data_IF_145380849106
#
_entry.id   IF_145380849106
#
_cell.length_a   1.000
_cell.length_b   1.000
_cell.length_c   1.000
_cell.angle_alpha   90.00
_cell.angle_beta   90.00
_cell.angle_gamma   90.00
#
_symmetry.space_group_name_H-M   'P 1'
#
loop_
_entity.id
_entity.type
_entity.pdbx_description
1 polymer ?
#
# COMPACT_ATOMS: atom_id res chain seq x y z
N UNK A 1 22.68 -2.35 7.79
CA UNK A 1 22.08 -1.38 6.32
C UNK A 1 21.08 -0.65 6.78
N UNK A 2 21.15 0.23 6.57
CA UNK A 2 20.26 1.70 6.12
C UNK A 2 19.58 1.25 4.90
N UNK A 3 18.32 1.47 5.26
CA UNK A 3 17.58 1.68 3.70
C UNK A 3 17.36 3.16 3.77
N UNK A 4 17.85 3.70 2.79
CA UNK A 4 17.38 5.07 2.65
C UNK A 4 16.26 5.33 2.25
N UNK A 5 14.90 6.08 2.68
CA UNK A 5 14.04 6.35 2.10
C UNK A 5 14.08 7.18 1.04
N UNK A 6 14.84 6.68 0.28
CA UNK A 6 14.47 7.97 -1.04
C UNK A 6 15.28 7.13 -2.41
N UNK A 7 13.94 5.98 -1.99
CA UNK A 7 13.17 5.65 -4.38
C UNK A 7 12.20 4.86 -3.88
N UNK A 8 11.22 5.29 -3.44
CA UNK A 8 10.20 4.70 -4.35
C UNK A 8 9.43 6.07 -5.34
N UNK A 9 10.35 6.28 -6.40
CA UNK A 9 9.89 7.01 -7.27
C UNK A 9 9.75 6.05 -8.40
N UNK A 10 8.60 5.83 -8.20
CA UNK A 10 7.63 4.79 -9.26
C UNK A 10 8.31 5.66 -10.43
N UNK A 11 8.30 4.68 -11.39
CA UNK A 11 8.67 5.44 -13.03
C UNK A 11 7.61 5.26 -13.42
N UNK A 12 7.48 6.61 -13.63
CA UNK A 12 6.46 7.50 -14.57
C UNK A 12 7.36 7.20 -15.91
N UNK A 13 6.93 6.03 -16.39
CA UNK A 13 7.30 5.35 -18.41
C UNK A 13 5.87 5.35 -19.24
N UNK A 14 5.52 6.31 -19.93
CA UNK A 14 4.77 5.81 -21.20
C UNK A 14 4.17 4.75 -20.87
N UNK A 15 2.74 5.02 -21.77
CA UNK A 15 1.62 4.31 -21.93
C UNK A 15 1.79 3.31 -22.92
N UNK A 16 1.58 2.10 -21.93
CA UNK A 16 2.15 0.40 -22.27
C UNK A 16 3.13 -0.30 -21.38
N UNK A 17 4.03 0.13 -20.36
CA UNK A 17 4.65 -0.17 -19.69
C UNK A 17 3.94 -0.53 -18.07
N UNK A 18 3.26 -2.11 -17.80
CA UNK A 18 2.79 -1.71 -16.70
C UNK A 18 3.43 -1.68 -15.40
N UNK A 19 2.72 -1.22 -14.66
CA UNK A 19 3.48 -0.37 -13.32
C UNK A 19 3.60 -1.72 -12.94
N UNK A 20 4.91 -2.52 -12.81
CA UNK A 20 5.32 -3.43 -11.72
C UNK A 20 5.84 -2.98 -10.42
N UNK A 21 4.22 -3.11 -9.37
CA UNK A 21 5.12 -2.93 -7.99
C UNK A 21 5.94 -4.19 -7.79
N UNK A 22 6.73 -3.68 -6.84
CA UNK A 22 7.54 -4.55 -5.85
C UNK A 22 6.98 -4.84 -5.19
N UNK A 23 6.93 -6.55 -4.41
CA UNK A 23 6.41 -6.88 -3.43
C UNK A 23 7.26 -6.34 -2.34
N UNK A 24 6.98 -5.81 -1.33
CA UNK A 24 7.14 -5.19 0.00
C UNK A 24 8.01 -6.45 0.91
N UNK A 25 8.92 -6.20 1.12
CA UNK A 25 9.31 -7.34 2.25
C UNK A 25 9.32 -6.94 3.25
N UNK A 26 8.31 -7.72 4.43
CA UNK A 26 8.31 -7.59 5.33
C UNK A 26 9.25 -8.18 6.42
N UNK A 27 10.35 -9.08 6.13
CA UNK A 27 11.33 -9.66 7.13
C UNK A 27 12.10 -9.16 7.74
N UNK A 28 12.08 -7.37 7.74
CA UNK A 28 12.73 -6.50 8.23
C UNK A 28 12.09 -5.81 9.11
N UNK A 29 10.59 -5.79 9.29
CA UNK A 29 9.87 -5.46 10.62
C UNK A 29 10.13 -6.42 11.93
N UNK A 30 11.02 -5.20 13.00
CA UNK A 30 11.24 -5.85 14.40
C UNK A 30 10.51 -5.44 15.05
N UNK A 31 9.09 -4.57 15.08
CA UNK A 31 8.29 -4.09 15.93
C UNK A 31 7.32 -3.33 15.52
N UNK A 32 6.49 -3.07 15.95
CA UNK A 32 4.80 -2.55 15.13
C UNK A 32 4.66 -1.42 14.88
N UNK A 33 5.71 -0.25 15.03
CA UNK A 33 5.76 0.79 14.08
C UNK A 33 6.07 0.96 13.10
N UNK A 34 7.48 -0.40 12.89
CA UNK A 34 8.62 -0.40 11.66
C UNK A 34 7.37 -0.83 10.48
N UNK A 35 6.16 -2.10 11.28
CA UNK A 35 5.28 -2.56 10.67
C UNK A 35 4.43 -1.81 10.27
N UNK A 36 3.66 -0.50 10.54
CA UNK A 36 2.45 0.14 10.40
C UNK A 36 3.67 1.39 9.55
N UNK A 37 5.03 1.56 9.09
CA UNK A 37 5.83 2.55 7.94
C UNK A 37 5.81 1.11 6.74
N UNK A 38 5.69 -0.01 6.99
CA UNK A 38 5.76 -1.03 5.85
C UNK A 38 3.99 -0.72 5.08
N UNK A 39 3.11 -0.91 6.15
CA UNK A 39 1.61 -0.61 5.71
C UNK A 39 1.38 0.34 4.52
N UNK A 40 2.00 2.08 5.26
CA UNK A 40 2.24 2.90 4.52
C UNK A 40 2.58 2.74 3.13
N UNK A 41 3.62 2.18 2.89
CA UNK A 41 4.46 1.67 1.62
C UNK A 41 3.13 0.73 1.20
N UNK A 42 2.84 -0.17 1.39
CA UNK A 42 2.03 -1.01 0.91
C UNK A 42 0.38 -0.09 0.18
N UNK A 43 0.13 0.70 0.99
CA UNK A 43 -0.92 1.66 1.14
C UNK A 43 -0.65 2.58 -0.41
N UNK A 44 0.39 2.97 -0.20
CA UNK A 44 0.83 4.01 -1.68
C UNK A 44 1.16 3.23 -2.81
N UNK A 45 1.51 1.97 -2.72
CA UNK A 45 1.58 1.41 -3.82
C UNK A 45 0.14 1.04 -4.30
N UNK A 46 -0.62 0.91 -3.64
CA UNK A 46 -2.28 0.71 -3.82
C UNK A 46 -2.34 2.05 -4.62
N UNK A 47 -2.15 3.22 -4.21
CA UNK A 47 -2.67 4.46 -4.36
C UNK A 47 -2.13 4.71 -6.15
N UNK A 48 -0.62 4.26 -5.76
CA UNK A 48 -0.16 4.77 -7.13
C UNK A 48 -0.68 3.34 -8.24
N UNK A 49 -1.14 2.25 -7.73
CA UNK A 49 -1.84 1.43 -8.62
C UNK A 49 -2.85 1.77 -9.71
N UNK A 50 -3.82 2.73 -8.69
CA UNK A 50 -4.95 3.33 -9.12
C UNK A 50 -4.75 4.51 -9.80
N UNK A 51 -4.04 5.46 -9.43
CA UNK A 51 -3.36 6.77 -10.28
C UNK A 51 -2.63 5.94 -11.56
N UNK A 52 -1.98 4.88 -11.34
CA UNK A 52 -1.89 4.28 -12.74
C UNK A 52 -2.61 4.21 -13.98
N UNK A 53 -3.95 3.81 -13.72
CA UNK A 53 -4.78 2.98 -14.31
C UNK A 53 -5.60 4.71 -15.54
N UNK A 54 -5.64 3.99 -16.87
CA UNK A 54 -6.72 4.48 -17.83
C UNK A 54 -7.47 4.29 -17.41
N UNK A 55 -8.71 5.54 -17.82
CA UNK A 55 -10.07 5.71 -17.44
C UNK A 55 -10.58 4.08 -17.88
N UNK A 56 -10.36 3.61 -19.38
CA UNK A 56 -11.20 2.19 -19.27
C UNK A 56 -10.39 1.07 -18.87
N UNK A 57 -9.38 0.91 -17.93
CA UNK A 57 -8.86 0.14 -17.26
C UNK A 57 -9.54 0.00 -15.44
N UNK A 58 -9.94 1.49 -15.71
CA UNK A 58 -10.68 1.49 -14.08
C UNK A 58 -12.39 1.60 -14.22
N UNK A 59 -12.53 1.79 -15.54
CA UNK A 59 -14.23 0.92 -16.33
C UNK A 59 -14.48 -0.46 -15.97
N UNK A 60 -13.21 -0.58 -16.85
CA UNK A 60 -13.54 -2.34 -16.78
C UNK A 60 -13.71 -3.30 -15.61
N UNK A 61 -13.79 -2.86 -14.34
CA UNK A 61 -14.01 -3.83 -13.31
C UNK A 61 -13.49 -5.18 -13.51
N UNK A 62 -12.14 -5.31 -12.24
CA UNK A 62 -11.56 -6.42 -12.55
C UNK A 62 -11.99 -7.81 -11.89
N UNK A 63 -12.53 -8.24 -12.08
CA UNK A 63 -13.33 -9.85 -11.93
C UNK A 63 -12.13 -10.68 -11.46
N UNK A 64 -10.39 -10.86 -11.61
CA UNK A 64 -9.78 -11.11 -11.19
C UNK A 64 -8.61 -10.08 -11.12
N UNK A 65 -8.08 -10.27 -10.05
CA UNK A 65 -6.99 -9.33 -9.02
C UNK A 65 -6.19 -9.24 -10.65
N UNK A 66 -5.66 -7.78 -10.95
CA UNK A 66 -4.49 -7.65 -11.96
C UNK A 66 -2.94 -8.29 -11.28
N UNK A 67 -2.32 -8.95 -12.60
CA UNK A 67 -0.82 -9.21 -12.41
C UNK A 67 -0.06 -8.35 -11.02
N UNK A 68 -0.17 -6.74 -11.85
CA UNK A 68 0.43 -6.42 -11.16
C UNK A 68 -0.05 -5.74 -9.64
N UNK A 69 -1.02 -6.04 -9.29
CA UNK A 69 -1.92 -6.28 -8.11
C UNK A 69 -1.74 -7.20 -7.04
N UNK A 70 -1.25 -8.42 -7.54
CA UNK A 70 -0.94 -9.67 -7.18
C UNK A 70 0.13 -9.38 -5.88
N UNK A 71 1.68 -8.90 -6.30
CA UNK A 71 2.59 -8.23 -5.28
C UNK A 71 1.97 -7.88 -4.09
N UNK A 72 1.29 -6.55 -4.44
CA UNK A 72 0.88 -5.78 -2.71
C UNK A 72 -0.15 -6.94 -2.26
N UNK A 73 -1.29 -7.53 -2.78
CA UNK A 73 -1.83 -8.46 -2.50
C UNK A 73 -1.14 -9.27 -1.11
N UNK A 74 -0.32 -9.66 -1.61
CA UNK A 74 0.51 -10.67 -1.33
C UNK A 74 1.43 -9.76 0.35
N UNK A 75 2.15 -8.69 -0.15
CA UNK A 75 2.60 -7.84 1.10
C UNK A 75 1.71 -7.36 2.10
N UNK A 76 0.49 -7.16 1.74
CA UNK A 76 -0.71 -7.09 2.85
C UNK A 76 -1.02 -8.39 4.03
N UNK A 77 -0.93 -9.40 3.07
CA UNK A 77 -1.16 -10.57 3.77
C UNK A 77 0.17 -11.03 4.83
N UNK A 78 1.37 -10.92 4.17
CA UNK A 78 2.80 -10.74 5.10
C UNK A 78 2.94 -9.98 6.12
N UNK A 79 2.08 -8.63 5.99
CA UNK A 79 2.02 -7.46 7.06
C UNK A 79 0.74 -7.72 8.39
N UNK A 80 -0.37 -8.89 8.16
CA UNK A 80 -1.40 -9.29 9.07
C UNK A 80 -0.65 -10.47 9.87
N UNK A 81 0.27 -11.01 9.00
CA UNK A 81 0.86 -12.05 9.59
C UNK A 81 2.29 -11.92 10.29
N UNK A 82 3.05 -10.68 9.88
CA UNK A 82 3.91 -10.32 10.90
C UNK A 82 3.39 -9.31 12.20
N UNK A 83 2.37 -8.70 11.91
CA UNK A 83 1.64 -8.27 13.23
C UNK A 83 1.25 -9.23 14.02
N UNK A 84 0.64 -9.94 13.71
CA UNK A 84 0.31 -11.32 14.69
C UNK A 84 1.56 -12.14 15.09
N UNK A 85 2.98 -12.09 14.55
CA UNK A 85 3.98 -12.74 14.80
C UNK A 85 4.49 -11.62 16.33
N UNK A 86 4.55 -10.52 16.04
CA UNK A 86 4.83 -9.38 16.94
C UNK A 86 4.03 -8.96 18.10
N UNK A 87 2.96 -9.91 18.27
CA UNK A 87 1.63 -9.27 19.25
C UNK A 87 1.36 -8.22 18.94
N UNK A 88 1.56 -7.22 17.93
CA UNK A 88 0.68 -6.01 17.46
C UNK A 88 -0.66 -5.76 17.72
N UNK A 89 -1.05 -5.07 18.69
CA UNK A 89 -2.13 -5.24 18.71
C UNK A 89 -3.51 -4.71 17.46
N UNK A 90 -4.28 -4.66 16.88
CA UNK A 90 -4.87 -4.41 15.74
C UNK A 90 -4.97 -3.16 15.47
N UNK A 91 -5.61 -2.57 17.14
CA UNK A 91 -6.15 -1.08 17.12
C UNK A 91 -4.83 -0.68 17.55
N UNK A 92 -3.88 -0.47 17.95
CA UNK A 92 -2.82 -0.06 18.15
C UNK A 92 -1.79 0.34 16.78
N UNK A 93 -1.52 -1.02 15.55
CA UNK A 93 -0.97 -0.65 14.67
C UNK A 93 -2.17 -0.14 13.25
N UNK A 94 -3.53 0.12 13.86
CA UNK A 94 -3.99 0.72 13.11
C UNK A 94 -4.12 2.60 13.48
N UNK A 95 -3.76 2.28 14.98
CA UNK A 95 -3.57 4.10 15.08
C UNK A 95 -2.53 4.18 14.59
N UNK A 96 -1.44 4.02 15.04
CA UNK A 96 0.20 3.97 14.18
C UNK A 96 -0.11 4.28 12.55
N UNK A 97 -1.15 3.41 12.47
CA UNK A 97 -1.12 3.29 10.19
C UNK A 97 -1.63 5.09 10.24
N UNK A 98 -3.09 5.77 10.91
CA UNK A 98 -3.45 6.39 10.88
C UNK A 98 -2.72 7.88 11.01
N UNK A 99 -2.12 7.58 12.56
CA UNK A 99 -0.85 8.76 12.59
C UNK A 99 -0.03 9.25 11.05
N UNK A 100 0.60 7.86 10.40
CA UNK A 100 0.86 7.96 9.35
C UNK A 100 0.62 8.64 8.08
N UNK A 101 -0.71 8.25 7.83
CA UNK A 101 -1.41 8.78 6.83
C UNK A 101 -0.94 10.04 5.76
N UNK A 102 -0.72 10.72 6.90
CA UNK A 102 0.01 12.06 5.95
C UNK A 102 0.84 11.80 5.24
N UNK A 103 1.75 10.63 5.02
CA UNK A 103 2.40 10.32 4.25
C UNK A 103 1.91 9.86 3.13
N UNK A 104 0.84 9.49 3.05
CA UNK A 104 0.28 8.66 1.69
C UNK A 104 -0.12 10.17 0.64
N UNK A 105 -0.24 9.91 -0.81
CA UNK A 105 -0.30 11.39 -1.71
C UNK A 105 -0.76 10.67 -2.98
N UNK A 106 -1.79 11.26 -3.25
CA UNK A 106 -2.26 11.16 -4.79
C UNK A 106 -2.58 12.20 -5.67
N UNK A 107 -2.24 11.89 -7.13
CA UNK A 107 -2.49 12.91 -8.37
C UNK A 107 -3.65 12.64 -9.16
N UNK A 108 -4.42 11.49 -8.72
CA UNK A 108 -5.61 11.15 -9.27
C UNK A 108 -7.21 11.43 -8.53
N UNK A 109 -8.53 11.33 -8.60
CA UNK A 109 -9.47 11.09 -8.09
C UNK A 109 -9.60 10.28 -7.44
N UNK A 110 -9.65 9.21 -8.19
CA UNK A 110 -9.59 7.93 -7.72
C UNK A 110 -8.62 7.24 -6.59
N UNK A 111 -7.19 7.66 -6.95
CA UNK A 111 -6.34 7.73 -5.26
C UNK A 111 -6.40 8.44 -4.67
N UNK A 112 -7.14 9.31 -4.74
CA UNK A 112 -7.67 10.65 -3.87
C UNK A 112 -8.79 10.09 -2.56
N UNK A 113 -9.64 9.23 -3.15
CA UNK A 113 -10.37 8.45 -2.97
C UNK A 113 -10.51 7.61 -1.61
N UNK A 114 -9.16 6.75 -2.54
CA UNK A 114 -8.03 5.59 -1.42
C UNK A 114 -7.70 6.30 -0.43
N UNK A 115 -6.67 7.70 -0.64
CA UNK A 115 -6.31 7.96 0.35
C UNK A 115 -7.00 8.23 1.67
N UNK A 116 -8.23 8.65 1.11
CA UNK A 116 -9.46 9.33 2.73
C UNK A 116 -10.41 8.11 3.02
N UNK A 117 -10.09 7.19 2.52
CA UNK A 117 -10.70 5.51 2.76
C UNK A 117 -9.81 4.88 3.65
N UNK A 118 -8.17 5.12 3.28
CA UNK A 118 -7.10 4.72 4.69
C UNK A 118 -6.95 5.73 5.79
N UNK A 119 -7.33 7.18 5.65
CA UNK A 119 -7.51 7.94 6.84
C UNK A 119 -8.85 7.73 7.46
N UNK A 120 -10.10 7.40 6.85
CA UNK A 120 -10.88 7.23 7.44
C UNK A 120 -11.18 5.45 8.57
N UNK A 121 -10.71 4.76 7.63
CA UNK A 121 -11.42 4.01 7.99
C UNK A 121 -10.02 2.44 9.07
N UNK A 122 -8.43 3.16 8.17
CA UNK A 122 -7.34 2.65 8.56
C UNK A 122 -7.01 1.52 7.57
N UNK A 123 -6.02 0.85 7.26
CA UNK A 123 -5.19 -0.04 6.76
C UNK A 123 -5.88 -1.46 6.85
N UNK A 124 -6.54 -2.17 8.20
CA UNK A 124 -6.67 -3.39 7.98
C UNK A 124 -8.67 -3.46 8.51
N UNK A 125 -9.23 -2.50 8.27
CA UNK A 125 -10.70 -2.19 8.54
C UNK A 125 -11.72 -2.94 7.23
N UNK A 126 -11.11 -3.14 6.29
CA UNK A 126 -11.46 -3.80 4.68
C UNK A 126 -11.60 -5.45 4.98
N UNK A 127 -10.72 -5.73 6.22
CA UNK A 127 -10.73 -7.57 6.29
C UNK A 127 -12.03 -8.04 6.67
#
# INVERSE_FOLDING_TARGET
YALDGSSLTGSKRASGDRLLFPAVDTGGATDCPGLADLAITVAQGFIDYYDGLTPEEAEAGYEVAPPDLVPLLKSESLLIAAAEQLGCGFEDLNTLFVDRTGALSSTTEVGGLLEQDYVQYGYFATG
#
